data_IF_912417155920
#
_entry.id   IF_912417155920
#
_cell.length_a   1.000
_cell.length_b   1.000
_cell.length_c   1.000
_cell.angle_alpha   90.00
_cell.angle_beta   90.00
_cell.angle_gamma   90.00
#
_symmetry.space_group_name_H-M   'P 1'
#
loop_
_entity.id
_entity.type
_entity.pdbx_description
1 polymer ?
#
# COMPACT_ATOMS: atom_id res chain seq x y z
N UNK A 1 8.23 3.54 -6.16
CA UNK A 1 8.23 4.66 -5.24
C UNK A 1 9.17 5.08 -4.41
N UNK A 2 10.03 4.88 -3.83
CA UNK A 2 11.40 5.81 -3.96
C UNK A 2 11.43 6.37 -4.75
N UNK A 3 12.15 6.23 -5.90
CA UNK A 3 12.99 7.07 -6.74
C UNK A 3 11.31 8.27 -7.08
N UNK A 4 10.26 8.24 -6.90
CA UNK A 4 9.18 8.90 -7.12
C UNK A 4 8.92 10.38 -5.43
N UNK A 5 9.83 9.50 -4.39
CA UNK A 5 9.50 10.54 -3.42
C UNK A 5 10.71 10.88 -3.76
N UNK A 6 11.82 10.76 -3.76
CA UNK A 6 13.28 11.09 -4.10
C UNK A 6 13.33 12.19 -4.70
N UNK A 7 12.20 12.36 -5.50
CA UNK A 7 12.29 13.89 -6.76
C UNK A 7 11.67 15.01 -6.19
N UNK A 8 11.09 14.73 -5.17
CA UNK A 8 10.51 15.80 -4.01
C UNK A 8 11.33 16.57 -3.38
N UNK A 9 12.86 15.44 -2.67
CA UNK A 9 14.26 16.49 -2.24
C UNK A 9 14.69 17.24 -2.82
N UNK A 10 14.88 18.02 -2.07
CA UNK A 10 15.47 19.71 -2.48
C UNK A 10 14.09 20.70 -3.06
N UNK A 11 12.68 20.03 -3.36
CA UNK A 11 11.72 21.21 -3.50
C UNK A 11 11.09 22.09 -2.17
N UNK A 12 10.52 23.43 -2.83
CA UNK A 12 10.37 24.16 -1.54
C UNK A 12 9.17 23.45 -1.01
N UNK A 13 8.96 23.31 0.47
CA UNK A 13 8.08 22.36 1.18
C UNK A 13 6.90 23.22 1.36
N UNK A 14 6.48 24.69 0.87
CA UNK A 14 5.30 25.68 0.63
C UNK A 14 4.53 24.99 -0.42
N UNK A 15 5.81 24.94 -1.49
CA UNK A 15 4.55 24.90 -2.78
C UNK A 15 4.57 23.12 -3.05
N UNK A 16 5.31 22.27 -2.02
CA UNK A 16 5.20 20.86 -2.64
C UNK A 16 3.47 20.65 -2.21
N UNK A 17 2.89 20.03 -3.08
CA UNK A 17 1.54 19.26 -2.40
C UNK A 17 1.59 18.05 -2.04
N UNK A 18 0.26 17.75 -0.52
CA UNK A 18 -0.03 16.92 -0.08
C UNK A 18 -0.56 15.70 -1.30
N UNK A 19 -1.23 16.01 -2.10
CA UNK A 19 -1.88 15.40 -2.98
C UNK A 19 -0.62 14.28 -4.30
N UNK A 20 0.74 14.91 -4.52
CA UNK A 20 1.21 14.60 -4.95
C UNK A 20 2.24 13.70 -4.74
N UNK A 21 2.44 13.24 -3.33
CA UNK A 21 2.75 12.48 -2.13
C UNK A 21 1.77 11.50 -2.03
N UNK A 22 0.33 11.82 -2.19
CA UNK A 22 -0.77 11.03 -1.59
C UNK A 22 -0.64 9.86 -2.61
N UNK A 23 -0.70 10.05 -3.91
CA UNK A 23 -0.69 9.92 -5.09
C UNK A 23 0.89 9.06 -5.63
N UNK A 24 2.04 8.85 -5.10
CA UNK A 24 2.76 8.10 -5.29
C UNK A 24 3.16 7.05 -3.55
N UNK A 25 2.48 7.41 -2.41
CA UNK A 25 1.83 6.50 -1.80
C UNK A 25 0.82 5.42 -2.34
N UNK A 26 -0.39 5.99 -2.60
CA UNK A 26 -1.34 5.34 -2.98
C UNK A 26 -0.76 4.17 -4.25
N UNK A 27 -0.04 4.53 -5.17
CA UNK A 27 0.56 3.56 -5.91
C UNK A 27 0.72 2.01 -5.43
N UNK A 28 1.42 1.85 -4.36
CA UNK A 28 1.21 0.65 -3.21
C UNK A 28 0.53 -0.02 -2.94
N UNK A 29 -0.08 -0.92 -3.21
CA UNK A 29 -1.18 -1.41 -2.69
C UNK A 29 -0.58 -2.38 -1.67
N UNK A 30 0.81 -2.45 -0.80
CA UNK A 30 1.02 -3.14 0.28
C UNK A 30 1.04 -1.70 1.75
N UNK A 31 0.02 -0.79 1.06
CA UNK A 31 -0.19 0.25 2.21
C UNK A 31 -1.37 0.58 2.55
N UNK A 32 -2.00 0.19 3.85
CA UNK A 32 -2.93 0.61 4.02
C UNK A 32 -3.53 1.47 4.81
N UNK A 33 -2.80 2.56 5.62
CA UNK A 33 -2.98 3.65 5.67
C UNK A 33 -1.58 4.39 5.81
N UNK A 34 -1.76 5.99 5.86
CA UNK A 34 -0.63 6.78 5.63
C UNK A 34 -1.39 8.24 6.72
N UNK A 35 -0.27 9.28 6.77
CA UNK A 35 -0.11 10.20 7.37
C UNK A 35 1.03 10.98 6.94
N UNK A 36 0.69 12.07 6.09
CA UNK A 36 1.59 12.73 5.87
C UNK A 36 1.31 14.45 6.77
N UNK A 37 2.54 14.58 6.92
CA UNK A 37 2.43 15.77 7.73
C UNK A 37 3.30 16.39 7.32
N UNK A 38 3.71 17.93 6.99
CA UNK A 38 4.38 19.03 6.53
C UNK A 38 4.72 19.85 8.24
N UNK A 39 6.36 19.14 8.39
CA UNK A 39 6.75 19.55 9.87
C UNK A 39 7.83 20.77 9.11
N UNK A 40 7.31 22.03 9.67
CA UNK A 40 7.97 23.37 9.04
C UNK A 40 9.35 23.16 9.65
N UNK A 41 10.33 24.34 9.33
CA UNK A 41 10.63 24.74 7.97
C UNK A 41 10.83 24.30 7.04
N UNK A 42 11.44 22.84 7.12
CA UNK A 42 11.70 22.09 5.61
C UNK A 42 11.68 20.44 6.05
N UNK A 43 10.63 20.11 6.77
CA UNK A 43 10.83 18.51 6.62
C UNK A 43 8.80 17.95 5.94
N UNK A 44 9.36 17.04 5.78
CA UNK A 44 7.32 16.42 5.50
C UNK A 44 8.15 14.80 6.45
N UNK A 45 7.13 14.78 7.23
CA UNK A 45 7.02 13.65 8.15
C UNK A 45 5.97 12.36 7.28
N UNK A 46 6.85 11.25 6.68
CA UNK A 46 5.50 10.21 6.63
C UNK A 46 5.62 8.96 7.13
N UNK A 47 4.22 8.52 7.64
CA UNK A 47 3.95 7.61 8.66
C UNK A 47 3.40 6.51 7.88
N UNK A 48 3.77 5.13 7.73
CA UNK A 48 3.15 4.49 7.30
C UNK A 48 2.62 2.91 7.72
N UNK A 49 1.52 2.62 7.40
CA UNK A 49 1.28 1.33 8.11
C UNK A 49 0.87 0.51 6.96
N UNK A 50 1.71 -1.19 7.15
CA UNK A 50 2.12 -1.53 6.21
C UNK A 50 0.25 -2.20 6.48
N UNK A 51 -0.13 -3.25 4.65
CA UNK A 51 -1.28 -4.19 5.01
C UNK A 51 -1.20 -5.36 5.84
N UNK A 52 -2.11 -5.81 6.60
CA UNK A 52 -1.91 -6.86 7.02
C UNK A 52 -2.95 -8.13 6.09
N UNK A 53 -2.33 -9.09 5.52
CA UNK A 53 -2.33 -10.20 4.67
C UNK A 53 -3.71 -11.28 5.52
N UNK A 54 -4.93 -11.18 5.51
CA UNK A 54 -5.64 -11.71 6.02
C UNK A 54 -6.18 -13.72 5.38
N UNK A 55 -5.94 -13.53 4.10
CA UNK A 55 -6.10 -15.22 3.38
C UNK A 55 -5.52 -15.25 2.32
N UNK A 56 -5.24 -15.93 1.69
CA UNK A 56 -5.09 -16.72 0.24
C UNK A 56 -6.44 -16.38 -0.69
N UNK A 57 -6.20 -15.66 -1.89
CA UNK A 57 -7.68 -15.58 -2.40
C UNK A 57 -7.10 -16.67 -3.64
N UNK A 58 -7.68 -17.33 -4.65
CA UNK A 58 -7.88 -18.31 -5.30
C UNK A 58 -9.12 -17.53 -6.48
N UNK A 59 -8.46 -16.92 -7.42
CA UNK A 59 -9.68 -16.15 -8.76
C UNK A 59 -8.88 -16.95 -9.70
N UNK A 60 -9.81 -17.57 -10.99
CA UNK A 60 -9.16 -17.69 -12.06
C UNK A 60 -7.85 -18.58 -12.46
N UNK A 61 -7.66 -19.54 -11.61
CA UNK A 61 -6.45 -20.20 -11.08
C UNK A 61 -5.26 -18.87 -10.85
N UNK A 62 -5.35 -18.13 -10.43
CA UNK A 62 -4.64 -16.86 -10.08
C UNK A 62 -4.36 -16.96 -8.69
N UNK A 63 -3.08 -16.67 -7.82
CA UNK A 63 -3.07 -16.43 -6.17
C UNK A 63 -3.03 -15.04 -5.71
N UNK A 64 -3.51 -14.58 -4.95
CA UNK A 64 -3.53 -13.24 -4.47
C UNK A 64 -3.53 -13.87 -2.78
N UNK A 65 -2.97 -12.20 -2.11
CA UNK A 65 -3.14 -11.96 -0.72
C UNK A 65 -4.38 -10.94 -0.90
N UNK A 66 -5.59 -11.65 0.18
CA UNK A 66 -6.32 -10.76 0.56
C UNK A 66 -5.92 -9.98 1.52
N UNK A 67 -6.27 -8.88 1.65
CA UNK A 67 -5.45 -7.64 2.86
C UNK A 67 -6.60 -7.14 3.35
N UNK A 68 -7.19 -6.82 4.73
CA UNK A 68 -7.42 -5.95 5.73
C UNK A 68 -8.42 -4.83 5.27
N UNK A 69 -7.67 -4.53 3.80
CA UNK A 69 -7.91 -3.34 2.96
C UNK A 69 -9.29 -3.54 1.65
N UNK A 70 -9.25 -4.83 1.76
CA UNK A 70 -10.00 -5.41 0.93
C UNK A 70 -9.42 -5.27 -0.71
N UNK A 71 -7.92 -5.15 -0.79
CA UNK A 71 -7.36 -5.14 -1.88
C UNK A 71 -6.11 -6.45 -2.24
N UNK A 72 -6.64 -7.00 -3.30
CA UNK A 72 -6.12 -8.20 -3.56
C UNK A 72 -4.49 -7.97 -4.08
N UNK A 73 -3.51 -8.45 -3.48
CA UNK A 73 -2.13 -8.06 -3.63
C UNK A 73 -1.43 -9.58 -4.64
N UNK A 74 -1.17 -9.47 -5.95
CA UNK A 74 -0.19 -10.74 -6.62
C UNK A 74 0.28 -11.38 -5.76
N UNK A 75 -0.06 -12.95 -5.32
CA UNK A 75 0.62 -13.74 -4.08
C UNK A 75 2.44 -13.67 -4.69
N UNK A 76 3.38 -13.42 -3.90
CA UNK A 76 4.27 -13.81 -3.77
C UNK A 76 5.53 -14.44 -2.80
N UNK A 77 6.36 -15.34 -3.21
CA UNK A 77 6.87 -16.57 -2.45
C UNK A 77 7.24 -15.92 -1.40
N UNK A 78 8.10 -14.70 -0.99
CA UNK A 78 8.88 -13.79 -0.32
C UNK A 78 7.70 -13.06 1.38
N UNK A 79 6.05 -13.34 0.48
CA UNK A 79 5.55 -12.44 1.60
C UNK A 79 5.08 -13.88 2.53
N UNK A 80 5.60 -13.75 3.86
CA UNK A 80 5.41 -15.08 4.50
C UNK A 80 4.05 -15.31 4.71
N UNK A 81 3.97 -17.18 4.75
CA UNK A 81 2.98 -17.63 4.38
C UNK A 81 2.36 -18.44 5.81
N UNK A 82 2.23 -17.53 6.61
CA UNK A 82 1.65 -18.08 8.07
C UNK A 82 0.34 -18.21 8.30
N UNK A 83 -0.23 -19.54 7.65
CA UNK A 83 -1.28 -20.36 7.74
C UNK A 83 -2.53 -19.49 7.56
N UNK A 84 -2.51 -18.61 6.65
CA UNK A 84 -2.97 -17.86 5.96
C UNK A 84 -4.22 -18.85 5.26
N UNK A 85 -5.64 -18.80 5.25
CA UNK A 85 -6.65 -19.48 5.25
C UNK A 85 -7.08 -19.11 3.85
N UNK A 86 -7.40 -20.52 3.06
CA UNK A 86 -7.64 -20.55 1.52
C UNK A 86 -9.44 -20.47 0.98
N UNK A 87 -9.54 -18.90 0.80
CA UNK A 87 -10.90 -18.68 0.03
C UNK A 87 -10.44 -18.74 -1.55
N UNK A 88 -11.62 -19.26 -1.95
CA UNK A 88 -12.41 -19.72 -3.45
C UNK A 88 -13.21 -18.50 -3.61
N UNK A 89 -13.64 -18.50 -4.73
CA UNK A 89 -15.02 -17.55 -5.01
C UNK A 89 -14.92 -16.57 -6.68
N UNK A 90 -15.58 -16.37 -7.27
CA UNK A 90 -16.08 -15.22 -8.30
C UNK A 90 -16.62 -13.65 -7.10
N UNK A 91 -15.56 -13.08 -7.29
CA UNK A 91 -16.23 -12.14 -6.50
C UNK A 91 -16.58 -12.03 -5.46
N UNK A 92 -16.02 -13.26 -4.58
CA UNK A 92 -16.00 -13.26 -2.88
C UNK A 92 -15.57 -11.99 -2.24
N UNK A 93 -14.22 -11.50 -3.12
CA UNK A 93 -13.70 -10.30 -2.51
C UNK A 93 -14.82 -8.85 -2.04
N UNK A 94 -15.81 -8.83 -2.34
CA UNK A 94 -16.99 -7.84 -2.56
C UNK A 94 -18.05 -8.23 -1.30
N UNK A 95 -18.11 -8.97 -0.45
CA UNK A 95 -18.99 -9.44 -0.06
C UNK A 95 -18.66 -9.71 1.75
#
# INVERSE_FOLDING_TARGET
>A
MQRKLNSLIGQNLLLTKRRDIEDIINENKLISEYTVIKQYPNKISVKLKEVVLVAKFIKDKKRYFLADNNNLIPYADHLTDQNLPNVYGKDAEYY
#
